data_IF_541687941981
#
_entry.id   IF_541687941981
#
_cell.length_a   1.000
_cell.length_b   1.000
_cell.length_c   1.000
_cell.angle_alpha   90.00
_cell.angle_beta   90.00
_cell.angle_gamma   90.00
#
_symmetry.space_group_name_H-M   'P 1'
#
loop_
_entity.id
_entity.type
_entity.pdbx_description
1 polymer ?
#
# COMPACT_ATOMS: atom_id res chain seq x y z
N UNK A 1 9.72 -3.65 -10.77
CA UNK A 1 9.73 -2.22 -10.35
C UNK A 1 8.13 -1.49 -9.31
N UNK A 2 7.40 -2.09 -9.68
CA UNK A 2 6.09 -1.38 -9.48
C UNK A 2 6.20 -1.62 -7.40
N UNK A 3 6.22 -2.81 -6.86
CA UNK A 3 6.81 -2.95 -5.45
C UNK A 3 7.50 -1.78 -5.05
N UNK A 4 8.42 -0.91 -4.90
CA UNK A 4 9.62 0.43 -5.19
C UNK A 4 8.69 1.27 -5.02
N UNK A 5 7.66 1.30 -5.92
CA UNK A 5 7.05 2.49 -6.40
C UNK A 5 5.75 2.67 -5.07
N UNK A 6 5.16 1.95 -5.01
CA UNK A 6 4.41 1.59 -3.15
C UNK A 6 5.24 2.14 -2.62
N UNK A 7 6.76 1.09 -1.80
CA UNK A 7 6.90 1.63 -1.08
C UNK A 7 7.39 3.01 -0.64
N UNK A 8 8.12 3.48 -1.52
CA UNK A 8 8.24 5.18 -1.86
C UNK A 8 7.36 5.82 -1.07
N UNK A 9 5.97 5.22 -1.56
CA UNK A 9 4.78 6.23 -1.68
C UNK A 9 4.15 5.82 -0.15
N UNK A 10 4.71 4.60 0.83
CA UNK A 10 4.02 4.72 2.00
C UNK A 10 4.88 4.93 3.16
N UNK A 11 6.28 4.76 2.33
CA UNK A 11 7.75 5.35 3.37
C UNK A 11 7.51 6.51 4.07
N UNK A 12 6.75 8.01 3.70
CA UNK A 12 6.47 8.96 3.90
C UNK A 12 5.97 8.72 5.65
N UNK A 13 4.59 7.75 5.24
CA UNK A 13 3.83 7.91 6.33
C UNK A 13 3.86 6.25 7.86
N UNK A 14 4.69 5.59 7.04
CA UNK A 14 5.37 4.45 7.64
C UNK A 14 6.17 4.80 8.57
N UNK A 15 7.12 6.22 8.27
CA UNK A 15 8.32 6.45 8.72
C UNK A 15 9.48 5.68 8.72
N UNK A 16 9.68 4.69 7.60
CA UNK A 16 11.32 4.30 7.60
C UNK A 16 10.70 3.22 6.14
N UNK A 17 11.71 2.69 5.49
CA UNK A 17 11.32 2.14 4.48
C UNK A 17 11.21 0.51 4.80
N UNK A 18 11.74 0.11 6.29
CA UNK A 18 11.40 -1.55 6.52
C UNK A 18 10.31 -1.32 7.36
N UNK A 19 9.62 -0.06 7.76
CA UNK A 19 8.31 -0.34 8.33
C UNK A 19 7.26 -0.24 7.01
N UNK A 20 7.18 0.64 5.61
CA UNK A 20 6.71 0.66 4.25
C UNK A 20 6.55 -1.31 3.87
N UNK A 21 7.97 -1.87 4.16
CA UNK A 21 8.04 -3.21 4.23
C UNK A 21 6.75 -4.47 4.98
N UNK A 22 6.79 -3.56 6.28
CA UNK A 22 6.09 -4.36 6.96
C UNK A 22 4.84 -4.17 7.04
N UNK A 23 4.22 -2.54 6.57
CA UNK A 23 2.83 -2.45 6.25
C UNK A 23 2.27 -3.29 4.96
N UNK A 24 3.57 -3.66 4.04
CA UNK A 24 3.22 -4.03 2.25
C UNK A 24 3.05 -5.51 2.65
N UNK A 25 3.20 -6.42 4.02
CA UNK A 25 3.57 -7.45 4.05
C UNK A 25 2.40 -8.01 5.24
N UNK A 26 2.05 -6.56 6.20
CA UNK A 26 1.13 -7.27 6.90
C UNK A 26 -0.14 -6.92 7.44
N UNK A 27 -0.61 -5.33 6.64
CA UNK A 27 -1.33 -4.62 6.96
C UNK A 27 -2.77 -4.93 5.95
N UNK A 28 -4.06 -5.49 6.72
CA UNK A 28 -4.82 -5.95 5.57
C UNK A 28 -6.09 -5.13 5.57
N UNK A 29 -6.01 -5.06 3.84
CA UNK A 29 -6.76 -3.62 2.93
C UNK A 29 -8.23 -4.31 3.30
N UNK A 30 -9.29 -3.85 4.44
CA UNK A 30 -10.17 -4.18 4.56
C UNK A 30 -11.04 -3.61 3.12
N UNK A 31 -10.74 -2.22 2.32
CA UNK A 31 -11.35 -1.99 1.17
C UNK A 31 -11.02 -2.91 0.01
N UNK A 32 -9.87 -3.70 0.07
CA UNK A 32 -9.74 -4.46 -1.06
C UNK A 32 -9.59 -6.20 -0.67
N UNK A 33 -10.73 -6.74 0.39
CA UNK A 33 -11.33 -7.78 0.75
C UNK A 33 -10.39 -8.28 2.13
N UNK A 34 -9.70 -7.38 2.95
CA UNK A 34 -9.03 -7.52 3.98
C UNK A 34 -7.41 -8.26 3.43
N UNK A 35 -7.37 -7.95 1.89
CA UNK A 35 -6.14 -8.72 1.78
C UNK A 35 -4.77 -7.69 2.00
N UNK A 36 -3.43 -8.63 2.20
CA UNK A 36 -2.48 -6.99 2.70
C UNK A 36 -2.40 -6.96 0.99
N UNK A 37 -1.31 -5.97 0.98
CA UNK A 37 -1.21 -5.52 -0.69
C UNK A 37 0.22 -6.31 -1.18
N UNK A 38 0.87 -7.07 -0.56
CA UNK A 38 1.63 -8.14 -1.40
C UNK A 38 0.81 -9.17 -2.08
N UNK A 39 -0.17 -9.74 -1.00
CA UNK A 39 -1.46 -10.57 -1.77
C UNK A 39 -1.52 -10.08 -2.75
N UNK A 40 -2.59 -8.50 -2.65
CA UNK A 40 -2.78 -8.25 -4.03
C UNK A 40 -1.67 -8.07 -5.27
N UNK A 41 -0.62 -7.89 -4.98
CA UNK A 41 0.41 -7.61 -5.80
C UNK A 41 0.03 -9.45 -6.49
N UNK A 42 0.32 -10.30 -5.77
CA UNK A 42 0.26 -11.31 -6.12
C UNK A 42 -0.72 -12.56 -6.93
N UNK A 43 -1.71 -11.17 -6.75
CA UNK A 43 -3.03 -11.55 -7.55
C UNK A 43 -3.63 -10.21 -8.84
N UNK A 44 -2.23 -9.55 -9.34
CA UNK A 44 -2.30 -8.86 -10.46
C UNK A 44 -2.87 -7.38 -9.75
N UNK A 45 -3.39 -7.30 -8.68
CA UNK A 45 -4.53 -6.45 -8.54
C UNK A 45 -3.62 -5.26 -8.02
N UNK A 46 -2.42 -4.98 -8.52
CA UNK A 46 -1.86 -3.60 -8.27
C UNK A 46 -2.13 -2.45 -8.31
N UNK A 47 -2.94 -1.93 -9.50
CA UNK A 47 -3.98 -0.82 -9.31
C UNK A 47 -4.36 -0.24 -8.74
N UNK A 48 -5.26 -1.78 -8.08
CA UNK A 48 -5.59 -1.58 -7.18
C UNK A 48 -5.49 -1.19 -5.34
N UNK A 49 -4.22 -1.68 -5.64
CA UNK A 49 -3.59 -1.02 -4.28
C UNK A 49 -2.97 0.32 -4.29
N UNK A 50 -2.55 0.61 -5.49
CA UNK A 50 -2.52 1.97 -6.01
C UNK A 50 -3.12 3.09 -5.74
N UNK A 51 -4.41 3.12 -6.20
CA UNK A 51 -5.37 3.80 -6.33
C UNK A 51 -5.80 3.84 -5.20
N UNK A 52 -5.70 2.52 -3.82
CA UNK A 52 -6.19 2.97 -3.02
C UNK A 52 -5.59 3.47 -1.76
N UNK A 53 -3.41 3.70 -2.26
CA UNK A 53 -2.97 4.58 -1.26
C UNK A 53 -2.99 5.85 -1.87
N UNK A 54 -3.41 6.61 -3.49
CA UNK A 54 -3.63 7.36 -3.74
C UNK A 54 -4.86 8.46 -3.15
N UNK A 55 -6.08 7.17 -2.87
CA UNK A 55 -7.34 7.81 -1.94
C UNK A 55 -6.87 8.24 -0.96
N UNK A 56 -5.77 7.37 0.25
CA UNK A 56 -5.74 7.75 1.43
C UNK A 56 -4.84 9.31 1.42
N UNK A 57 -3.98 9.42 0.54
CA UNK A 57 -3.46 10.93 -0.40
C UNK A 57 -4.37 11.59 0.13
N UNK A 58 -5.16 11.33 -0.75
CA UNK A 58 -6.80 12.90 -0.80
C UNK A 58 -7.61 12.88 0.64
N UNK A 59 -7.83 11.96 0.88
CA UNK A 59 -8.47 11.80 2.67
C UNK A 59 -8.13 12.28 3.55
N UNK A 60 -6.18 12.19 4.03
CA UNK A 60 -5.45 13.06 4.69
C UNK A 60 -5.13 14.55 4.39
N UNK A 61 -5.87 15.64 3.68
CA UNK A 61 -5.77 16.98 3.41
C UNK A 61 -6.91 17.06 3.43
N UNK A 62 -7.55 17.43 4.28
CA UNK A 62 -9.12 18.21 5.37
C UNK A 62 -9.02 18.75 6.36
#
# INVERSE_FOLDING_TARGET
MLIQAILTQIEPWAGSRAAAWAWYQTYPIAALGGLTAEQLIARGKADEVTAYIAHIRQGGYA
#
